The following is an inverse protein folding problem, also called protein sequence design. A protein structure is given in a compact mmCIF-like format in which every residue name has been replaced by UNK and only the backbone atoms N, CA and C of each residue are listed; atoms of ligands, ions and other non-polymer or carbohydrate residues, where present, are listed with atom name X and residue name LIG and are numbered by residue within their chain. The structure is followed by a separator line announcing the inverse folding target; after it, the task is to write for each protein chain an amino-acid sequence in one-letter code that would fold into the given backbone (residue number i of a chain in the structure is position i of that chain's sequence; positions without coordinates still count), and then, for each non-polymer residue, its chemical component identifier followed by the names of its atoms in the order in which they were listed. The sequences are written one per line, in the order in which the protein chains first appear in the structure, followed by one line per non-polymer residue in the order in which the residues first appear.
data_IF_840977253726
#
_entry.id   IF_840977253726
#
_cell.length_a   1.000
_cell.length_b   1.000
_cell.length_c   1.000
_cell.angle_alpha   90.00
_cell.angle_beta   90.00
_cell.angle_gamma   90.00
#
_symmetry.space_group_name_H-M   'P 1'
#
loop_
_entity.id
_entity.type
_entity.pdbx_description
1 polymer ?
2 non-polymer ?
3 non-polymer ?
4 non-polymer ?
5 water ?
#
# COMPACT_ATOMS: atom_id res chain seq x y z
N UNK A 1 7.44 30.15 6.18
CA UNK A 1 8.45 29.27 5.61
C UNK A 1 7.78 28.20 4.72
N UNK A 2 8.60 27.31 4.16
CA UNK A 2 8.23 26.08 3.42
C UNK A 2 9.11 24.96 3.97
N UNK A 3 8.55 23.76 4.16
CA UNK A 3 9.33 22.52 4.42
C UNK A 3 9.48 21.80 3.08
N UNK A 4 10.67 21.74 2.51
CA UNK A 4 10.84 21.18 1.13
C UNK A 4 11.41 19.75 1.19
N UNK A 5 11.26 19.09 2.35
CA UNK A 5 11.94 17.82 2.73
C UNK A 5 10.87 16.72 2.98
N UNK A 6 9.73 16.81 2.29
CA UNK A 6 8.71 15.73 2.27
C UNK A 6 8.99 14.83 1.05
N UNK A 7 8.36 13.65 1.01
CA UNK A 7 8.42 12.68 -0.11
C UNK A 7 6.99 12.30 -0.52
N UNK A 8 6.83 11.83 -1.76
CA UNK A 8 5.61 11.15 -2.21
C UNK A 8 5.89 9.65 -2.12
N UNK A 9 4.89 8.89 -1.63
CA UNK A 9 5.02 7.43 -1.36
C UNK A 9 3.94 6.71 -2.18
N UNK A 10 4.36 5.81 -3.08
CA UNK A 10 3.51 4.87 -3.84
C UNK A 10 3.17 3.71 -2.89
N UNK A 11 1.91 3.57 -2.52
CA UNK A 11 1.41 2.55 -1.53
C UNK A 11 0.55 1.52 -2.27
N UNK A 12 0.60 0.30 -1.79
CA UNK A 12 -0.24 -0.77 -2.36
C UNK A 12 -0.57 -1.80 -1.27
N UNK A 13 -1.86 -2.04 -1.16
CA UNK A 13 -2.50 -3.03 -0.26
C UNK A 13 -2.74 -4.29 -1.07
N UNK A 14 -2.32 -5.44 -0.58
CA UNK A 14 -2.36 -6.69 -1.37
C UNK A 14 -3.01 -7.81 -0.56
N UNK A 15 -3.94 -8.52 -1.19
CA UNK A 15 -4.43 -9.85 -0.72
C UNK A 15 -4.07 -10.89 -1.80
N UNK A 16 -3.13 -11.78 -1.50
CA UNK A 16 -2.76 -12.93 -2.36
C UNK A 16 -3.36 -14.18 -1.73
N UNK A 17 -4.11 -14.92 -2.50
CA UNK A 17 -4.74 -16.18 -2.02
C UNK A 17 -4.98 -17.16 -3.18
N UNK A 18 -5.27 -18.41 -2.83
CA UNK A 18 -5.49 -19.48 -3.85
C UNK A 18 -7.00 -19.75 -3.92
N UNK A 19 -7.48 -20.08 -5.12
CA UNK A 19 -8.89 -20.44 -5.36
C UNK A 19 -8.93 -21.71 -6.19
N UNK A 20 -10.07 -22.42 -6.19
CA UNK A 20 -10.22 -23.61 -7.04
C UNK A 20 -9.94 -23.27 -8.51
N UNK A 21 -9.22 -24.15 -9.22
CA UNK A 21 -8.84 -23.91 -10.63
C UNK A 21 -10.04 -23.68 -11.56
N UNK A 22 -11.22 -24.19 -11.23
CA UNK A 22 -12.43 -23.99 -12.05
C UNK A 22 -13.04 -22.61 -11.82
N UNK A 23 -12.60 -21.88 -10.79
CA UNK A 23 -13.15 -20.54 -10.49
C UNK A 23 -12.29 -19.43 -11.13
N UNK A 24 -12.79 -18.21 -11.04
CA UNK A 24 -12.08 -16.98 -11.51
C UNK A 24 -11.86 -16.03 -10.33
N UNK A 25 -10.79 -15.24 -10.37
CA UNK A 25 -10.45 -14.33 -9.23
C UNK A 25 -11.53 -13.27 -9.08
N UNK A 26 -12.15 -12.86 -10.19
CA UNK A 26 -13.24 -11.84 -10.14
C UNK A 26 -14.56 -12.46 -9.63
N UNK A 27 -14.61 -13.72 -9.19
CA UNK A 27 -15.73 -14.18 -8.32
C UNK A 27 -15.47 -13.76 -6.85
N UNK A 28 -14.23 -13.38 -6.49
CA UNK A 28 -13.77 -13.21 -5.09
C UNK A 28 -13.49 -11.74 -4.73
N UNK A 29 -12.96 -10.98 -5.68
CA UNK A 29 -12.53 -9.56 -5.52
C UNK A 29 -13.31 -8.71 -6.50
N UNK A 30 -13.60 -7.49 -6.09
CA UNK A 30 -14.27 -6.46 -6.92
C UNK A 30 -13.52 -5.14 -6.77
N UNK A 31 -13.62 -4.31 -7.79
CA UNK A 31 -13.21 -2.87 -7.81
C UNK A 31 -13.71 -2.25 -6.51
N UNK A 32 -14.99 -2.51 -6.21
CA UNK A 32 -15.70 -1.89 -5.06
C UNK A 32 -15.12 -2.36 -3.73
N UNK A 33 -14.90 -3.66 -3.57
CA UNK A 33 -14.32 -4.24 -2.33
C UNK A 33 -12.92 -3.65 -2.12
N UNK A 34 -12.15 -3.50 -3.18
CA UNK A 34 -10.74 -3.01 -3.08
C UNK A 34 -10.77 -1.50 -2.78
N UNK A 35 -11.69 -0.76 -3.40
CA UNK A 35 -11.86 0.69 -3.09
C UNK A 35 -12.23 0.81 -1.60
N UNK A 36 -13.02 -0.10 -1.03
CA UNK A 36 -13.40 -0.01 0.40
C UNK A 36 -12.16 -0.27 1.25
N UNK A 37 -11.28 -1.16 0.81
CA UNK A 37 -10.00 -1.38 1.56
C UNK A 37 -9.22 -0.06 1.55
N UNK A 38 -9.10 0.60 0.40
CA UNK A 38 -8.42 1.91 0.32
C UNK A 38 -9.05 2.89 1.33
N UNK A 39 -10.37 2.94 1.40
CA UNK A 39 -11.09 3.85 2.33
C UNK A 39 -10.70 3.58 3.79
N UNK A 40 -10.24 2.36 4.16
CA UNK A 40 -9.83 2.06 5.55
C UNK A 40 -8.39 2.50 5.86
N UNK A 41 -7.58 2.81 4.85
CA UNK A 41 -6.21 3.32 5.11
C UNK A 41 -6.30 4.54 6.03
N UNK A 42 -5.37 4.63 6.97
CA UNK A 42 -5.28 5.78 7.91
C UNK A 42 -4.79 7.00 7.13
N UNK A 43 -5.57 8.07 7.10
CA UNK A 43 -5.19 9.27 6.27
C UNK A 43 -4.71 10.43 7.17
N UNK A 44 -4.58 10.19 8.47
CA UNK A 44 -4.13 11.21 9.45
C UNK A 44 -2.98 10.67 10.29
N UNK A 45 -2.07 9.93 9.68
CA UNK A 45 -0.80 9.57 10.37
C UNK A 45 -0.04 10.85 10.76
N UNK A 46 0.69 10.82 11.87
CA UNK A 46 1.55 11.93 12.31
C UNK A 46 2.52 12.35 11.19
N UNK A 47 3.01 11.40 10.36
CA UNK A 47 3.96 11.68 9.23
C UNK A 47 3.27 12.24 7.98
N UNK A 48 1.95 12.33 7.95
CA UNK A 48 1.21 12.80 6.75
C UNK A 48 1.37 14.33 6.60
N UNK A 49 1.76 14.81 5.41
CA UNK A 49 1.65 16.22 5.02
C UNK A 49 0.30 16.51 4.41
N UNK A 50 0.27 17.56 3.59
CA UNK A 50 -0.98 18.07 2.98
C UNK A 50 -1.37 17.22 1.76
N UNK A 51 -2.58 17.45 1.26
CA UNK A 51 -3.03 17.03 -0.09
C UNK A 51 -3.48 15.55 -0.10
N UNK A 52 -3.39 14.82 1.01
CA UNK A 52 -3.95 13.47 1.09
C UNK A 52 -3.38 12.53 0.03
N UNK A 53 -4.27 11.74 -0.59
CA UNK A 53 -3.93 10.55 -1.40
C UNK A 53 -4.53 10.74 -2.78
N UNK A 54 -3.84 10.20 -3.76
CA UNK A 54 -4.29 10.11 -5.17
C UNK A 54 -5.51 9.19 -5.25
N UNK A 55 -6.17 9.24 -6.41
CA UNK A 55 -7.25 8.29 -6.78
C UNK A 55 -6.68 6.87 -6.63
N UNK A 56 -7.45 6.00 -6.00
CA UNK A 56 -7.05 4.58 -5.78
C UNK A 56 -7.27 3.82 -7.10
N UNK A 57 -6.40 2.86 -7.40
CA UNK A 57 -6.50 1.99 -8.60
C UNK A 57 -6.54 0.53 -8.14
N UNK A 58 -7.73 -0.09 -8.08
CA UNK A 58 -7.86 -1.55 -7.91
C UNK A 58 -7.25 -2.35 -9.05
N UNK A 59 -6.75 -3.54 -8.73
CA UNK A 59 -6.19 -4.45 -9.75
C UNK A 59 -6.49 -5.87 -9.30
N UNK A 60 -6.72 -6.76 -10.26
CA UNK A 60 -6.97 -8.21 -10.00
C UNK A 60 -6.09 -8.97 -10.99
N UNK A 61 -5.25 -9.85 -10.49
CA UNK A 61 -4.33 -10.70 -11.28
C UNK A 61 -4.69 -12.15 -10.93
N UNK A 62 -4.57 -13.04 -11.91
CA UNK A 62 -4.91 -14.47 -11.80
C UNK A 62 -3.86 -15.24 -12.60
N UNK A 63 -3.40 -16.36 -12.07
CA UNK A 63 -2.49 -17.28 -12.79
C UNK A 63 -2.70 -18.67 -12.20
N UNK A 64 -2.66 -19.74 -13.04
CA UNK A 64 -2.70 -21.10 -12.52
C UNK A 64 -1.43 -21.27 -11.69
N UNK A 65 -1.55 -21.96 -10.56
CA UNK A 65 -0.42 -22.20 -9.63
C UNK A 65 0.16 -23.62 -9.91
N UNK A 66 1.37 -23.72 -10.49
CA UNK A 66 2.02 -25.01 -10.86
C UNK A 66 2.17 -25.89 -9.61
N UNK A 67 2.48 -25.30 -8.44
CA UNK A 67 2.82 -26.04 -7.18
C UNK A 67 1.56 -26.51 -6.45
N UNK A 68 0.39 -25.96 -6.79
CA UNK A 68 -0.89 -26.16 -6.07
C UNK A 68 -1.59 -27.37 -6.70
N UNK A 69 -2.50 -28.05 -5.95
CA UNK A 69 -3.36 -29.10 -6.50
C UNK A 69 -4.53 -28.54 -7.33
N UNK A 70 -4.24 -27.96 -8.49
CA UNK A 70 -5.29 -27.53 -9.42
C UNK A 70 -5.80 -26.12 -9.10
N UNK A 71 -5.13 -25.38 -8.20
CA UNK A 71 -5.57 -24.03 -7.72
C UNK A 71 -5.03 -22.94 -8.63
N UNK A 72 -5.70 -21.79 -8.64
CA UNK A 72 -5.20 -20.54 -9.24
C UNK A 72 -4.78 -19.64 -8.08
N UNK A 73 -3.77 -18.81 -8.34
CA UNK A 73 -3.34 -17.72 -7.44
C UNK A 73 -4.05 -16.45 -7.89
N UNK A 74 -4.71 -15.80 -6.94
CA UNK A 74 -5.32 -14.47 -7.10
C UNK A 74 -4.47 -13.45 -6.36
N UNK A 75 -4.23 -12.31 -7.00
CA UNK A 75 -3.59 -11.16 -6.30
C UNK A 75 -4.53 -9.97 -6.49
N UNK A 76 -5.23 -9.58 -5.43
CA UNK A 76 -6.20 -8.47 -5.43
C UNK A 76 -5.53 -7.30 -4.71
N UNK A 77 -5.41 -6.15 -5.36
CA UNK A 77 -4.60 -5.06 -4.78
C UNK A 77 -5.29 -3.74 -5.07
N UNK A 78 -4.97 -2.76 -4.24
CA UNK A 78 -5.40 -1.36 -4.52
C UNK A 78 -4.20 -0.47 -4.20
N UNK A 79 -3.91 0.47 -5.11
CA UNK A 79 -2.73 1.33 -4.99
C UNK A 79 -3.16 2.80 -5.09
N UNK A 80 -2.41 3.64 -4.40
CA UNK A 80 -2.57 5.10 -4.42
C UNK A 80 -1.25 5.71 -3.94
N UNK A 81 -1.09 7.00 -4.23
CA UNK A 81 0.10 7.77 -3.84
C UNK A 81 -0.27 8.67 -2.67
N UNK A 82 0.50 8.58 -1.59
CA UNK A 82 0.50 9.61 -0.54
C UNK A 82 1.35 10.78 -1.07
N UNK A 83 0.70 11.89 -1.40
CA UNK A 83 1.39 13.03 -2.08
C UNK A 83 2.52 13.62 -1.24
N UNK A 84 2.34 13.73 0.08
CA UNK A 84 3.30 14.47 0.94
C UNK A 84 3.44 13.78 2.29
N UNK A 85 4.61 13.20 2.52
CA UNK A 85 4.95 12.43 3.73
C UNK A 85 6.27 12.98 4.29
N UNK A 86 6.34 13.14 5.60
CA UNK A 86 7.54 13.72 6.25
C UNK A 86 8.71 12.78 6.00
N UNK A 87 9.91 13.35 6.01
CA UNK A 87 11.17 12.56 6.04
C UNK A 87 11.71 12.42 7.46
N UNK A 88 12.29 11.27 7.74
CA UNK A 88 13.07 11.04 8.97
C UNK A 88 12.18 10.60 10.11
N UNK A 89 12.47 11.14 11.28
CA UNK A 89 11.73 10.96 12.54
C UNK A 89 10.96 12.24 12.75
N UNK A 90 9.76 12.15 13.27
CA UNK A 90 8.90 13.31 13.49
C UNK A 90 8.40 13.22 14.92
N UNK A 91 8.49 14.33 15.66
CA UNK A 91 7.90 14.46 17.02
C UNK A 91 6.54 15.16 16.91
N UNK A 92 5.45 14.53 17.35
CA UNK A 92 4.08 15.10 17.19
C UNK A 92 3.73 16.00 18.37
N UNK A 93 4.65 16.25 19.30
CA UNK A 93 4.35 17.00 20.54
C UNK A 93 4.31 16.11 21.78
N UNK A 94 4.08 14.80 21.59
CA UNK A 94 3.98 13.81 22.69
C UNK A 94 4.96 12.64 22.47
N UNK A 95 5.18 12.18 21.23
CA UNK A 95 6.08 11.04 20.96
C UNK A 95 6.66 11.15 19.55
N UNK A 96 7.72 10.39 19.32
CA UNK A 96 8.40 10.25 18.02
C UNK A 96 7.72 9.20 17.12
N UNK A 97 7.76 9.50 15.83
CA UNK A 97 7.28 8.64 14.71
C UNK A 97 8.40 8.48 13.70
N UNK A 98 8.62 7.24 13.31
CA UNK A 98 9.51 6.93 12.19
C UNK A 98 8.71 7.09 10.89
N UNK A 99 9.15 7.98 10.02
CA UNK A 99 8.45 8.29 8.75
C UNK A 99 9.10 7.58 7.56
N UNK A 100 10.05 6.67 7.81
CA UNK A 100 10.62 5.79 6.75
C UNK A 100 9.50 4.99 6.11
N UNK A 101 9.66 4.60 4.86
CA UNK A 101 8.53 4.04 4.08
C UNK A 101 8.03 2.76 4.76
N UNK A 102 8.89 1.92 5.32
CA UNK A 102 8.40 0.66 5.93
C UNK A 102 7.44 0.93 7.10
N UNK A 103 7.87 1.60 8.20
CA UNK A 103 6.99 1.81 9.35
C UNK A 103 5.76 2.65 8.95
N UNK A 104 5.96 3.70 8.14
CA UNK A 104 4.84 4.57 7.68
C UNK A 104 3.79 3.69 6.99
N UNK A 105 4.19 2.89 6.00
CA UNK A 105 3.27 2.02 5.21
C UNK A 105 2.52 1.09 6.17
N UNK A 106 3.24 0.47 7.09
CA UNK A 106 2.61 -0.49 8.04
C UNK A 106 1.58 0.21 8.93
N UNK A 107 1.83 1.46 9.37
CA UNK A 107 0.83 2.25 10.16
C UNK A 107 -0.40 2.60 9.31
N UNK A 108 -0.20 3.04 8.08
CA UNK A 108 -1.28 3.58 7.22
C UNK A 108 -2.12 2.43 6.64
N UNK A 109 -1.50 1.36 6.11
CA UNK A 109 -2.20 0.23 5.47
C UNK A 109 -2.53 -0.86 6.50
N UNK A 110 -1.78 -0.97 7.61
CA UNK A 110 -2.11 -1.92 8.69
C UNK A 110 -1.71 -3.35 8.38
N UNK A 111 -0.79 -3.54 7.42
CA UNK A 111 -0.30 -4.88 7.01
C UNK A 111 1.21 -4.81 6.87
N UNK A 112 1.84 -5.97 7.01
CA UNK A 112 3.31 -6.13 6.91
C UNK A 112 3.83 -5.66 5.54
N UNK A 113 4.87 -4.83 5.55
CA UNK A 113 5.48 -4.24 4.33
C UNK A 113 6.54 -5.18 3.79
N UNK A 114 6.65 -5.26 2.46
CA UNK A 114 7.70 -6.02 1.75
C UNK A 114 8.31 -5.09 0.71
N UNK A 115 9.65 -5.03 0.72
CA UNK A 115 10.44 -4.36 -0.33
C UNK A 115 9.99 -4.94 -1.69
N UNK A 116 9.85 -4.07 -2.69
CA UNK A 116 9.57 -4.46 -4.10
C UNK A 116 10.60 -5.47 -4.60
N UNK A 117 11.82 -5.54 -4.03
CA UNK A 117 12.83 -6.57 -4.39
C UNK A 117 12.29 -7.99 -4.13
N UNK A 118 11.30 -8.14 -3.24
CA UNK A 118 10.63 -9.43 -2.94
C UNK A 118 9.39 -9.55 -3.85
N UNK A 119 9.37 -10.51 -4.75
CA UNK A 119 8.27 -10.70 -5.71
C UNK A 119 7.03 -11.24 -4.98
N UNK A 120 5.83 -11.00 -5.51
CA UNK A 120 4.61 -11.64 -4.97
C UNK A 120 4.80 -13.16 -4.82
N UNK A 121 5.40 -13.84 -5.83
CA UNK A 121 5.50 -15.33 -5.81
C UNK A 121 6.34 -15.82 -4.62
N UNK A 122 7.18 -14.95 -4.07
CA UNK A 122 8.09 -15.28 -2.94
C UNK A 122 7.53 -14.73 -1.60
N UNK A 123 6.26 -14.35 -1.54
CA UNK A 123 5.59 -13.81 -0.32
C UNK A 123 4.48 -14.79 0.02
N UNK A 124 4.45 -15.25 1.28
CA UNK A 124 3.54 -16.36 1.66
C UNK A 124 2.51 -15.94 2.72
N UNK A 125 2.52 -14.71 3.21
CA UNK A 125 1.43 -14.20 4.10
C UNK A 125 0.30 -13.76 3.17
N UNK A 126 -0.92 -13.81 3.60
CA UNK A 126 -2.00 -13.57 2.62
C UNK A 126 -2.12 -12.06 2.33
N UNK A 127 -2.02 -11.24 3.38
CA UNK A 127 -2.27 -9.79 3.31
C UNK A 127 -0.96 -9.09 3.58
N UNK A 128 -0.62 -8.10 2.74
CA UNK A 128 0.66 -7.37 2.91
C UNK A 128 0.56 -6.03 2.18
N UNK A 129 1.61 -5.26 2.39
CA UNK A 129 1.71 -3.88 1.88
C UNK A 129 3.01 -3.69 1.10
N UNK A 130 2.96 -2.75 0.17
CA UNK A 130 4.10 -2.19 -0.58
C UNK A 130 4.11 -0.68 -0.31
N UNK A 131 5.31 -0.15 -0.22
CA UNK A 131 5.47 1.32 -0.15
C UNK A 131 6.85 1.66 -0.64
N UNK A 132 6.95 2.61 -1.55
CA UNK A 132 8.27 3.11 -1.99
C UNK A 132 8.14 4.60 -2.35
N UNK A 133 9.27 5.29 -2.26
CA UNK A 133 9.34 6.73 -2.59
C UNK A 133 9.15 6.90 -4.09
N UNK A 134 8.19 7.71 -4.49
CA UNK A 134 7.95 8.01 -5.92
C UNK A 134 8.43 9.45 -6.26
N UNK A 135 8.71 10.29 -5.25
CA UNK A 135 9.19 11.69 -5.46
C UNK A 135 9.82 12.18 -4.15
N UNK A 136 11.05 12.72 -4.13
CA UNK A 136 11.59 13.32 -2.87
C UNK A 136 11.67 14.86 -2.98
N UNK A 137 11.92 15.52 -1.86
CA UNK A 137 12.04 17.00 -1.78
C UNK A 137 10.81 17.64 -2.42
N UNK A 138 9.62 17.24 -1.95
CA UNK A 138 8.35 17.96 -2.24
C UNK A 138 8.02 18.84 -1.02
N UNK A 139 7.21 19.86 -1.21
CA UNK A 139 6.68 20.68 -0.09
C UNK A 139 5.86 19.76 0.84
N UNK A 140 5.93 20.00 2.14
CA UNK A 140 5.06 19.33 3.12
C UNK A 140 3.66 19.96 3.04
N UNK A 141 3.59 21.28 2.76
CA UNK A 141 2.32 21.98 2.63
C UNK A 141 1.77 21.89 1.23
N UNK A 142 0.51 22.29 1.07
CA UNK A 142 -0.18 22.29 -0.24
C UNK A 142 0.30 23.52 -1.04
N UNK A 143 1.01 24.45 -0.39
CA UNK A 143 1.68 25.62 -1.02
C UNK A 143 3.17 25.63 -0.70
X LIG B 1 7.20 -3.16 -9.23
X LIG B 1 7.84 -3.03 -10.49
X LIG B 1 7.18 -1.89 -8.44
X LIG B 1 8.50 -1.60 -7.97
X LIG B 1 8.91 -0.26 -8.22
X LIG B 1 10.32 -0.02 -7.76
X LIG B 1 10.46 0.20 -6.34
X LIG C 1 12.42 16.94 20.88
X LIG C 1 11.60 17.82 20.10
X LIG C 1 11.78 16.50 22.19
X LIG C 1 10.36 16.65 22.11
X LIG C 1 12.07 15.08 22.64
X LIG C 1 13.37 14.60 22.29
X LIG D 1 -0.27 16.17 -7.19
X LIG D 1 -0.36 16.55 -8.57
X LIG D 1 -0.93 17.17 -6.25
X LIG D 1 -0.26 17.19 -4.99
X LIG D 1 -2.39 16.89 -5.98
X LIG D 1 -2.84 17.61 -4.84
X LIG E 1 4.64 17.14 -6.09
X LIG E 1 4.58 18.04 -7.19
X LIG E 1 3.34 17.14 -5.31
X LIG E 1 2.25 16.79 -6.17
X LIG E 1 3.35 16.25 -4.07
X LIG E 1 3.85 14.94 -4.32
X LIG F 1 6.11 -6.44 -9.01
X LIG F 1 7.15 -5.81 -9.79
X LIG F 1 5.90 -5.75 -7.66
X LIG F 1 6.92 -6.06 -6.69
X LIG F 1 4.55 -6.01 -7.03
X LIG F 1 4.01 -4.82 -6.45
X LIG G 1 -9.34 -10.49 -0.17
X LIG H 1 -9.19 -8.94 -1.69
X LIG I 1 5.64 23.81 2.55
X LIG J 1 5.43 25.03 0.66
#
# INVERSE_FOLDING_TARGET
GHMLDCKAVALKWVHQFRIPGGDNCNFYCSYDSLYQQFNLWKKNDACQGADGFSTAIPKIQEAPCSDCPGSKTCICSVQATAWRVRNGKWFDGQQWFDCDVKPYTERVLGRRWYDESEADKDIYVGYYSRGFISNDNVHCGSQ
PEG C1 O1 C2 O2 C3 C4 O4
GOL C1 O1 C2 O2 C3 O3
GOL C1 O1 C2 O2 C3 O3
GOL C1 O1 C2 O2 C3 O3
GOL C1 O1 C2 O2 C3 O3
ZN ZN
ZN ZN
ZN ZN
ZN ZN
#
